data_IF_282865609567
#
_entry.id   IF_282865609567
#
_cell.length_a   1.000
_cell.length_b   1.000
_cell.length_c   1.000
_cell.angle_alpha   90.00
_cell.angle_beta   90.00
_cell.angle_gamma   90.00
#
_symmetry.space_group_name_H-M   'P 1'
#
loop_
_entity.id
_entity.type
_entity.pdbx_description
1 polymer ?
#
# COMPACT_ATOMS: atom_id res chain seq x y z
N UNK A 1 -24.69 17.91 -8.36
CA UNK A 1 -23.36 16.70 -9.20
C UNK A 1 -24.55 15.47 -9.11
N UNK A 2 -24.16 14.57 -10.33
CA UNK A 2 -24.98 13.16 -10.65
C UNK A 2 -24.44 12.23 -9.70
N UNK A 3 -25.13 10.89 -8.95
CA UNK A 3 -24.16 9.95 -8.64
C UNK A 3 -23.16 9.45 -9.38
N UNK A 4 -23.72 9.18 -10.45
CA UNK A 4 -22.75 8.76 -11.44
C UNK A 4 -21.82 9.32 -11.39
N UNK A 5 -21.55 10.62 -11.90
CA UNK A 5 -20.46 11.08 -11.92
C UNK A 5 -19.58 11.54 -10.99
N UNK A 6 -20.31 11.70 -9.46
CA UNK A 6 -19.72 11.58 -8.36
C UNK A 6 -18.73 10.19 -8.75
N UNK A 7 -19.40 8.82 -8.77
CA UNK A 7 -18.73 7.81 -8.59
C UNK A 7 -17.44 7.73 -9.50
N UNK A 8 -17.78 8.13 -10.95
CA UNK A 8 -16.73 8.73 -11.91
C UNK A 8 -15.41 9.58 -11.41
N UNK A 9 -15.89 10.64 -10.76
CA UNK A 9 -14.66 11.48 -10.33
C UNK A 9 -13.94 10.91 -8.95
N UNK A 10 -14.52 10.46 -7.94
CA UNK A 10 -13.94 9.66 -6.60
C UNK A 10 -13.19 8.28 -7.47
N UNK A 11 -13.19 7.87 -8.33
CA UNK A 11 -12.64 6.63 -9.10
C UNK A 11 -11.74 7.37 -9.99
N UNK A 12 -11.79 8.01 -10.30
CA UNK A 12 -10.43 8.50 -11.19
C UNK A 12 -9.62 8.88 -10.51
N UNK A 13 -10.10 10.27 -8.89
CA UNK A 13 -8.93 10.32 -8.06
C UNK A 13 -8.16 9.12 -7.24
N UNK A 14 -9.05 8.12 -6.75
CA UNK A 14 -8.41 6.79 -6.28
C UNK A 14 -7.38 6.33 -7.49
N UNK A 15 -7.74 6.10 -8.41
CA UNK A 15 -6.86 5.52 -9.57
C UNK A 15 -5.35 6.87 -9.56
N UNK A 16 -5.87 8.13 -10.08
CA UNK A 16 -4.50 9.05 -9.85
C UNK A 16 -3.35 8.83 -8.52
N UNK A 17 -4.12 8.09 -7.21
CA UNK A 17 -3.38 7.92 -6.20
C UNK A 17 -2.51 6.78 -5.74
N UNK A 18 -3.36 6.15 -6.69
CA UNK A 18 -2.65 4.48 -6.97
C UNK A 18 -1.69 4.47 -7.84
N UNK A 19 -1.84 5.00 -9.00
CA UNK A 19 -0.96 5.10 -10.24
C UNK A 19 0.59 6.58 -9.59
N UNK A 20 -0.02 7.10 -9.24
CA UNK A 20 1.23 7.93 -8.66
C UNK A 20 1.63 7.77 -6.85
N UNK A 21 2.97 6.75 -6.67
CA UNK A 21 3.24 6.68 -5.33
C UNK A 21 4.15 8.15 -4.67
N UNK A 22 2.69 8.54 -3.66
CA UNK A 22 3.30 10.08 -2.86
C UNK A 22 5.05 9.05 -2.12
N UNK A 23 5.84 10.09 -2.25
CA UNK A 23 6.97 10.07 -1.72
C UNK A 23 6.68 9.37 0.15
N UNK A 24 5.50 9.79 0.79
CA UNK A 24 5.42 8.91 2.04
C UNK A 24 4.19 7.85 1.50
N UNK A 25 4.62 6.15 1.86
CA UNK A 25 3.75 5.76 1.51
C UNK A 25 2.46 5.67 2.33
N UNK A 26 2.61 5.78 3.87
CA UNK A 26 1.62 5.93 5.01
C UNK A 26 0.91 7.01 4.18
N UNK A 27 0.97 7.60 3.97
CA UNK A 27 -0.09 9.31 3.72
C UNK A 27 -1.09 8.93 2.08
N UNK A 28 -0.37 7.52 1.31
CA UNK A 28 -0.59 6.99 -0.14
C UNK A 28 -2.12 6.51 0.57
N UNK A 29 -1.68 5.43 1.30
CA UNK A 29 -2.42 4.24 2.12
C UNK A 29 -3.52 5.10 2.87
N UNK A 30 -3.47 5.90 3.34
CA UNK A 30 -4.22 6.60 4.33
C UNK A 30 -5.37 7.30 3.37
N UNK A 31 -4.60 8.34 1.85
CA UNK A 31 -5.60 8.99 1.28
C UNK A 31 -6.27 7.78 0.17
N UNK A 32 -5.90 6.51 -0.27
CA UNK A 32 -6.63 5.42 -0.45
C UNK A 32 -7.70 4.86 0.11
N UNK A 33 -7.37 4.91 1.52
CA UNK A 33 -8.61 4.37 2.50
C UNK A 33 -9.70 5.76 2.48
N UNK A 34 -9.23 6.88 2.64
CA UNK A 34 -10.42 7.72 2.64
C UNK A 34 -11.18 7.64 1.25
N UNK A 35 -10.90 7.54 0.30
CA UNK A 35 -11.64 7.77 -0.90
C UNK A 35 -11.90 5.84 -1.53
N UNK A 36 -11.93 5.51 -0.93
CA UNK A 36 -12.43 3.80 -0.48
C UNK A 36 -13.91 4.20 0.11
N UNK A 37 -13.63 4.77 0.76
CA UNK A 37 -14.49 4.77 2.08
C UNK A 37 -15.63 6.28 1.73
N UNK A 38 -15.37 6.98 0.69
CA UNK A 38 -15.96 7.44 0.06
C UNK A 38 -16.85 7.17 -1.24
N UNK A 39 -16.19 6.71 -1.63
CA UNK A 39 -16.59 6.08 -3.12
C UNK A 39 -17.50 4.77 -2.53
N UNK A 40 -17.77 4.04 -1.49
CA UNK A 40 -18.79 3.22 -0.81
C UNK A 40 -19.87 3.79 -0.75
N UNK A 41 -19.97 5.15 0.30
CA UNK A 41 -21.18 6.19 0.34
C UNK A 41 -21.69 6.48 -1.09
N UNK A 42 -20.82 6.44 -1.92
CA UNK A 42 -21.48 6.84 -3.12
C UNK A 42 -22.33 5.63 -3.71
N UNK A 43 -21.73 4.75 -3.73
CA UNK A 43 -22.48 3.18 -4.04
C UNK A 43 -23.72 2.90 -3.49
N UNK A 44 -23.63 3.10 -2.22
CA UNK A 44 -24.75 3.18 -1.36
C UNK A 44 -25.83 3.61 -1.84
N UNK A 45 -25.70 4.70 -1.91
CA UNK A 45 -26.88 5.94 -2.18
C UNK A 45 -27.33 5.88 -3.74
N UNK A 46 -26.19 5.28 -4.86
CA UNK A 46 -26.53 4.40 -5.82
C UNK A 46 -27.57 3.31 -6.12
N UNK A 47 -27.48 2.53 -4.74
CA UNK A 47 -28.05 1.44 -5.02
C UNK A 47 -29.54 1.79 -4.61
N UNK A 48 -29.92 2.65 -3.51
CA UNK A 48 -31.01 3.06 -3.17
C UNK A 48 -31.89 3.94 -4.57
N UNK A 49 -31.49 4.32 -4.79
CA UNK A 49 -32.61 5.33 -5.65
C UNK A 49 -32.34 4.85 -7.05
N UNK A 50 -30.90 5.40 -8.21
CA UNK A 50 -31.09 5.28 -9.26
C UNK A 50 -29.84 4.15 -10.29
N UNK A 51 -30.11 2.96 -9.51
CA UNK A 51 -29.41 1.67 -10.02
C UNK A 51 -29.56 0.92 -11.66
N UNK A 52 -30.84 0.79 -11.58
CA UNK A 52 -31.91 0.58 -13.02
C UNK A 52 -31.29 1.59 -14.00
N UNK A 53 -30.39 2.94 -13.94
CA UNK A 53 -30.38 3.68 -15.13
C UNK A 53 -28.38 3.73 -15.35
N UNK A 54 -27.72 2.55 -14.22
CA UNK A 54 -26.54 2.61 -14.46
C UNK A 54 -25.90 2.13 -15.58
N UNK A 55 -26.72 1.17 -16.03
CA UNK A 55 -26.45 0.09 -17.38
C UNK A 55 -26.32 1.48 -18.39
N UNK A 56 -27.83 1.56 -18.78
CA UNK A 56 -28.29 2.83 -19.76
C UNK A 56 -26.98 4.54 -19.94
N UNK A 57 -26.34 4.41 -18.35
CA UNK A 57 -25.42 5.61 -18.92
C UNK A 57 -24.50 5.61 -19.95
N UNK A 58 -23.79 6.90 -20.19
CA UNK A 58 -22.72 6.79 -21.24
C UNK A 58 -21.34 6.43 -20.24
N UNK A 59 -21.52 6.81 -18.84
CA UNK A 59 -20.25 6.17 -18.52
C UNK A 59 -19.88 4.96 -17.69
N UNK A 60 -21.05 4.22 -17.67
CA UNK A 60 -21.34 2.67 -17.49
C UNK A 60 -19.85 2.06 -17.63
N UNK A 61 -19.89 2.02 -18.95
CA UNK A 61 -18.45 1.24 -19.79
C UNK A 61 -17.02 1.56 -18.91
N UNK A 62 -16.89 2.94 -19.13
CA UNK A 62 -15.83 3.70 -18.19
C UNK A 62 -15.71 2.81 -16.59
N UNK A 63 -17.04 3.19 -16.15
CA UNK A 63 -16.83 2.25 -14.72
C UNK A 63 -16.04 1.27 -14.53
N UNK A 64 -16.83 0.35 -15.25
CA UNK A 64 -16.27 -1.01 -15.07
C UNK A 64 -14.82 -1.21 -15.39
N UNK A 65 -14.26 -0.63 -16.49
CA UNK A 65 -13.10 -0.19 -16.85
C UNK A 65 -12.02 -0.05 -15.63
N UNK A 66 -12.94 0.98 -15.14
CA UNK A 66 -11.54 1.73 -13.50
C UNK A 66 -11.93 1.08 -12.66
N UNK A 67 -13.05 0.37 -12.19
CA UNK A 67 -12.91 -1.28 -11.27
C UNK A 67 -11.75 -2.04 -11.58
N UNK A 68 -11.95 -2.46 -12.75
CA UNK A 68 -10.54 -3.28 -12.98
C UNK A 68 -8.88 -2.60 -12.52
N UNK A 69 -9.25 -1.72 -12.74
CA UNK A 69 -7.67 -0.78 -12.85
C UNK A 69 -7.38 -0.75 -11.27
N UNK A 70 -8.77 0.09 -10.55
CA UNK A 70 -8.27 0.05 -9.27
C UNK A 70 -8.15 -0.79 -8.51
N UNK A 71 -8.51 -2.49 -8.72
CA UNK A 71 -7.75 -3.80 -8.20
C UNK A 71 -6.56 -4.07 -8.70
N UNK A 72 -6.11 -3.68 -9.70
CA UNK A 72 -4.93 -3.67 -10.22
C UNK A 72 -4.12 -3.16 -8.94
N UNK A 73 -4.35 -1.72 -8.85
CA UNK A 73 -3.37 -0.92 -8.16
C UNK A 73 -3.62 -1.01 -6.73
N UNK A 74 -4.92 -1.75 -5.94
CA UNK A 74 -4.71 -2.29 -4.91
C UNK A 74 -4.11 -3.46 -4.51
N UNK A 75 -4.04 -4.39 -5.42
CA UNK A 75 -3.26 -5.42 -5.10
C UNK A 75 -1.81 -5.20 -5.45
N UNK A 76 -1.02 -3.94 -6.31
CA UNK A 76 0.48 -3.97 -6.49
C UNK A 76 0.57 -2.83 -5.07
N UNK A 77 -0.27 -2.01 -4.61
CA UNK A 77 0.48 -1.51 -3.18
C UNK A 77 0.42 -2.23 -1.75
N UNK A 78 -0.72 -3.54 -1.83
CA UNK A 78 -0.95 -4.49 -0.90
C UNK A 78 0.62 -5.50 -0.90
N UNK A 79 1.14 -5.79 -2.16
CA UNK A 79 2.26 -6.45 -2.49
C UNK A 79 3.68 -5.38 -2.18
N UNK A 80 3.27 -4.64 -2.58
CA UNK A 80 4.40 -3.33 -2.22
C UNK A 80 4.99 -3.02 -0.36
N UNK A 81 3.57 -3.22 -0.16
CA UNK A 81 3.73 -3.07 1.38
C UNK A 81 4.35 -4.55 2.45
N UNK A 82 3.71 -5.78 1.88
CA UNK A 82 4.37 -6.60 1.66
C UNK A 82 5.71 -7.04 2.09
N UNK A 83 6.16 -6.56 0.49
CA UNK A 83 7.77 -6.30 0.12
C UNK A 83 7.95 -5.92 1.60
N UNK A 84 8.21 -4.48 2.09
CA UNK A 84 8.58 -3.89 2.79
C UNK A 84 8.40 -4.31 4.27
N UNK A 85 7.44 -4.91 4.20
CA UNK A 85 7.88 -5.75 5.53
C UNK A 85 8.51 -6.73 5.84
N UNK A 86 8.65 -7.75 4.66
CA UNK A 86 9.66 -8.46 4.98
C UNK A 86 11.31 -8.19 4.71
N UNK A 87 11.47 -7.42 3.80
CA UNK A 87 13.01 -6.45 4.07
C UNK A 87 13.11 -5.73 5.67
N UNK A 88 12.43 -5.36 6.16
CA UNK A 88 11.88 -4.59 7.27
C UNK A 88 12.61 -5.96 8.15
N UNK A 89 12.15 -6.81 8.11
CA UNK A 89 12.18 -8.13 9.53
C UNK A 89 13.37 -8.78 9.03
N UNK A 90 14.14 -8.99 7.82
CA UNK A 90 15.37 -9.45 7.19
C UNK A 90 16.42 -8.47 7.73
N UNK A 91 16.61 -7.30 7.81
CA UNK A 91 17.30 -6.02 8.25
C UNK A 91 17.62 -6.03 9.63
N UNK A 92 16.12 -6.73 10.18
CA UNK A 92 16.18 -6.60 11.97
C UNK A 92 17.16 -8.27 12.39
N UNK A 93 16.37 -8.98 11.59
CA UNK A 93 17.46 -10.21 11.48
C UNK A 93 19.05 -10.30 11.14
N UNK A 94 19.10 -9.61 9.73
CA UNK A 94 20.66 -9.16 9.67
C UNK A 94 21.54 -8.59 10.94
N UNK A 95 20.91 -7.77 11.91
CA UNK A 95 21.08 -6.38 13.04
C UNK A 95 21.99 -7.40 14.11
N UNK A 96 20.97 -8.39 14.27
CA UNK A 96 20.96 -9.65 15.59
C UNK A 96 22.10 -10.02 15.68
N UNK A 97 22.34 -10.78 13.94
CA UNK A 97 23.44 -11.53 13.99
C UNK A 97 24.64 -10.96 13.72
N UNK A 98 25.07 -9.44 13.27
CA UNK A 98 25.89 -8.91 13.27
C UNK A 98 26.37 -8.58 15.17
N UNK A 99 25.52 -8.11 15.69
CA UNK A 99 25.43 -8.24 17.46
C UNK A 99 25.84 -9.15 17.85
N UNK A 100 25.09 -10.65 17.65
CA UNK A 100 25.98 -11.63 18.17
C UNK A 100 27.32 -11.77 17.87
N UNK A 101 27.88 -11.58 16.35
CA UNK A 101 28.73 -12.29 15.83
C UNK A 101 29.89 -11.26 16.39
N UNK A 102 29.84 -10.40 17.27
CA UNK A 102 30.70 -9.61 18.06
C UNK A 102 30.97 -9.15 19.11
N UNK A 103 29.48 -9.72 20.03
CA UNK A 103 29.65 -10.51 21.47
C UNK A 103 30.61 -11.12 21.62
N UNK A 104 30.94 -12.34 21.06
CA UNK A 104 31.82 -13.30 20.89
C UNK A 104 33.32 -12.92 20.96
N UNK A 105 33.59 -11.80 20.50
CA UNK A 105 35.15 -11.08 20.21
C UNK A 105 35.08 -10.48 21.41
N UNK A 106 34.09 -10.11 21.81
CA UNK A 106 34.69 -9.07 23.12
C UNK A 106 34.48 -10.31 24.69
N UNK A 107 34.43 -11.17 24.30
CA UNK A 107 34.67 -12.22 25.66
C UNK A 107 36.02 -13.00 25.18
N UNK A 108 36.88 -13.28 24.27
CA UNK A 108 37.98 -13.61 23.65
C UNK A 108 39.22 -12.85 24.42
N UNK A 109 39.52 -12.56 26.07
CA UNK A 109 40.81 -12.37 26.43
C UNK A 109 42.09 -11.32 25.87
N UNK A 110 42.40 -10.60 25.54
CA UNK A 110 42.86 -9.85 25.05
C UNK A 110 44.57 -10.44 25.73
N UNK A 111 45.32 -11.67 25.28
CA UNK A 111 46.52 -12.40 25.69
C UNK A 111 47.14 -11.99 24.84
N UNK A 112 47.65 -10.65 24.35
CA UNK A 112 49.28 -11.14 24.07
C UNK A 112 50.12 -12.02 23.89
N UNK A 113 50.39 -13.13 23.59
CA UNK A 113 51.70 -13.88 23.54
C UNK A 113 52.96 -13.12 23.73
N UNK A 114 53.63 -12.47 24.56
CA UNK A 114 54.91 -12.42 24.83
C UNK A 114 55.54 -13.57 25.92
N UNK A 115 55.89 -14.44 25.36
CA UNK A 115 56.81 -15.32 26.05
C UNK A 115 58.07 -15.80 25.26
N UNK A 116 58.96 -14.46 25.28
CA UNK A 116 60.45 -14.64 24.98
C UNK A 116 61.06 -16.00 25.58
N UNK A 117 62.46 -16.63 25.20
CA UNK A 117 63.39 -17.32 25.54
C UNK A 117 64.32 -16.53 25.73
#
# INVERSE_FOLDING_TARGET
MDLIEQLVSCSESLLEVLQHSADERDKQVEKVEQLLAEREKIIARLKQGSYENLHQHPQARKIVEMEQDIQKGLRRLYEDIKMDLKRWNEKKRLQQSYENAFSYVETYDGRFYDKRK
#
